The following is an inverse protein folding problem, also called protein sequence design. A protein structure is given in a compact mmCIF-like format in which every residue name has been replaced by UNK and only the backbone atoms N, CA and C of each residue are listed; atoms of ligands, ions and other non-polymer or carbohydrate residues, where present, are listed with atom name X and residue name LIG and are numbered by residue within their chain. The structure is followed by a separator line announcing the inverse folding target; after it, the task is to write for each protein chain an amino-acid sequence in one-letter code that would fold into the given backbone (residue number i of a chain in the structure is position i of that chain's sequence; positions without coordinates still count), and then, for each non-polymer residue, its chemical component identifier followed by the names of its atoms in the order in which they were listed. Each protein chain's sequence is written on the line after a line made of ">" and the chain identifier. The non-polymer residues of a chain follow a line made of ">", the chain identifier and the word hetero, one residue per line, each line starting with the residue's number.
data_IF_878397897906
#
_entry.id   IF_878397897906
#
_cell.length_a   1.000
_cell.length_b   1.000
_cell.length_c   1.000
_cell.angle_alpha   90.00
_cell.angle_beta   90.00
_cell.angle_gamma   90.00
#
_symmetry.space_group_name_H-M   'P 1'
#
loop_
_entity.id
_entity.type
_entity.pdbx_description
1 polymer ?
#
# COMPACT_ATOMS: atom_id res chain seq x y z
N UNK A 1 58.80 -31.89 -27.10
CA UNK A 1 57.91 -32.06 -25.96
C UNK A 1 57.42 -30.42 -25.81
N UNK A 2 58.01 -29.40 -25.83
CA UNK A 2 57.81 -28.01 -25.66
C UNK A 2 56.30 -27.49 -26.54
N UNK A 3 56.55 -27.54 -27.63
CA UNK A 3 55.17 -28.11 -28.79
C UNK A 3 53.54 -27.97 -28.21
N UNK A 4 53.88 -29.37 -27.88
CA UNK A 4 52.60 -29.62 -27.02
C UNK A 4 51.99 -29.42 -25.80
N UNK A 5 53.11 -28.85 -24.78
CA UNK A 5 52.69 -28.15 -23.89
C UNK A 5 52.17 -26.74 -24.06
N UNK A 6 53.06 -25.83 -24.47
CA UNK A 6 51.98 -24.93 -24.94
C UNK A 6 50.77 -24.81 -25.68
N UNK A 7 50.24 -25.77 -26.39
CA UNK A 7 49.16 -25.88 -27.49
C UNK A 7 48.50 -26.17 -25.70
N UNK A 8 48.40 -27.10 -24.95
CA UNK A 8 47.28 -27.58 -23.98
C UNK A 8 47.46 -26.33 -23.29
N UNK A 9 48.08 -25.73 -22.88
CA UNK A 9 47.99 -24.34 -21.83
C UNK A 9 47.46 -23.21 -22.86
N UNK A 10 47.41 -22.71 -23.69
CA UNK A 10 46.66 -22.24 -24.68
C UNK A 10 45.16 -22.71 -24.64
N UNK A 11 44.55 -23.66 -24.89
CA UNK A 11 43.67 -24.52 -24.45
C UNK A 11 42.57 -24.66 -23.42
N UNK A 12 43.80 -24.47 -22.45
CA UNK A 12 42.87 -24.46 -21.07
C UNK A 12 42.84 -23.17 -20.75
N UNK A 13 43.68 -22.27 -21.15
CA UNK A 13 43.46 -20.70 -20.84
C UNK A 13 42.11 -20.29 -21.79
N UNK A 14 41.99 -20.63 -22.79
CA UNK A 14 40.63 -20.05 -23.82
C UNK A 14 39.39 -20.47 -23.01
N UNK A 15 39.43 -22.12 -22.58
CA UNK A 15 38.24 -22.56 -21.41
C UNK A 15 38.03 -22.05 -20.25
N UNK A 16 38.93 -21.42 -19.76
CA UNK A 16 38.63 -20.83 -18.37
C UNK A 16 38.09 -19.46 -18.80
N UNK A 17 38.15 -18.57 -19.76
CA UNK A 17 37.39 -17.55 -19.97
C UNK A 17 35.83 -17.50 -20.43
N UNK A 18 35.35 -18.76 -20.91
CA UNK A 18 33.97 -18.58 -21.17
C UNK A 18 33.12 -18.95 -20.26
N UNK A 19 33.34 -19.15 -18.78
CA UNK A 19 32.76 -19.65 -17.85
C UNK A 19 32.73 -18.40 -17.18
N UNK A 20 31.77 -17.17 -17.59
CA UNK A 20 31.44 -15.82 -17.00
C UNK A 20 29.89 -15.90 -16.63
N UNK A 21 29.35 -16.94 -15.58
CA UNK A 21 28.27 -17.10 -14.90
C UNK A 21 27.80 -15.65 -14.98
N UNK A 22 26.66 -14.88 -15.48
CA UNK A 22 26.11 -13.58 -15.28
C UNK A 22 24.97 -14.31 -14.03
N UNK A 23 25.46 -14.44 -12.99
CA UNK A 23 24.34 -14.47 -11.64
C UNK A 23 24.33 -12.68 -11.91
N UNK A 24 23.28 -11.87 -12.96
CA UNK A 24 22.81 -11.16 -12.42
C UNK A 24 21.86 -10.75 -11.01
N UNK A 25 22.71 -11.03 -9.91
CA UNK A 25 21.85 -10.73 -8.93
C UNK A 25 20.61 -9.75 -9.13
N UNK A 26 19.63 -10.14 -8.77
CA UNK A 26 18.85 -9.17 -8.78
C UNK A 26 18.88 -8.08 -7.16
N UNK A 27 18.78 -6.83 -7.15
CA UNK A 27 19.44 -6.14 -6.03
C UNK A 27 18.59 -6.62 -5.20
N UNK A 28 18.82 -7.56 -4.40
CA UNK A 28 18.71 -7.76 -2.94
C UNK A 28 18.19 -7.08 -1.94
N UNK A 29 17.56 -6.29 -1.49
CA UNK A 29 17.08 -5.82 -0.28
C UNK A 29 17.63 -6.27 0.55
N UNK A 30 19.33 -6.56 1.16
CA UNK A 30 19.20 -7.19 2.88
C UNK A 30 18.60 -7.03 3.66
N UNK A 31 17.40 -6.23 3.81
CA UNK A 31 16.96 -5.86 4.89
C UNK A 31 15.68 -6.30 5.19
N UNK A 32 15.34 -7.10 6.08
CA UNK A 32 13.90 -7.75 6.67
C UNK A 32 12.83 -6.64 6.09
N UNK A 33 12.10 -6.80 4.98
CA UNK A 33 10.43 -5.82 4.71
C UNK A 33 9.71 -6.18 5.60
N UNK A 34 9.31 -4.98 6.46
CA UNK A 34 8.00 -4.76 7.29
C UNK A 34 6.85 -4.60 6.49
N UNK A 35 6.19 -5.26 6.00
CA UNK A 35 4.77 -4.79 5.44
C UNK A 35 3.71 -4.02 6.26
N UNK A 36 3.10 -3.11 5.97
CA UNK A 36 2.33 -2.50 6.46
C UNK A 36 1.19 -2.32 5.45
N UNK A 37 -0.51 -2.05 6.59
CA UNK A 37 -2.05 -1.71 6.20
C UNK A 37 -1.20 0.28 6.25
N UNK A 38 -1.84 1.00 5.31
CA UNK A 38 -2.10 2.43 5.33
C UNK A 38 -3.41 2.87 4.84
N UNK A 39 -3.84 3.40 5.87
CA UNK A 39 -5.45 4.25 5.37
C UNK A 39 -5.10 5.29 4.90
N UNK A 40 -5.76 6.42 3.55
CA UNK A 40 -5.68 7.11 3.73
C UNK A 40 -6.54 7.82 2.51
N UNK A 41 -6.88 8.91 2.51
CA UNK A 41 -8.29 9.98 2.05
C UNK A 41 -7.76 10.90 0.72
N UNK A 42 -8.64 11.26 0.05
CA UNK A 42 -8.32 12.52 -0.32
C UNK A 42 -8.14 14.12 -0.12
N UNK A 43 -7.79 15.05 -0.09
CA UNK A 43 -8.06 16.03 0.17
C UNK A 43 -9.79 16.39 0.32
N UNK A 44 -9.95 17.22 1.33
CA UNK A 44 -11.26 17.65 1.51
C UNK A 44 -12.47 16.53 1.89
N UNK A 45 -11.93 15.53 2.24
CA UNK A 45 -12.41 14.06 2.96
C UNK A 45 -12.03 13.80 3.84
N UNK A 46 -11.57 14.54 4.90
CA UNK A 46 -11.23 14.30 6.02
C UNK A 46 -12.13 12.16 7.09
N UNK A 47 -11.86 11.57 7.27
CA UNK A 47 -12.45 10.40 7.61
C UNK A 47 -12.08 9.93 8.63
N UNK A 48 -12.99 9.57 9.75
CA UNK A 48 -12.71 8.78 11.15
C UNK A 48 -12.67 7.29 10.72
N UNK A 49 -11.59 6.93 10.85
CA UNK A 49 -11.74 5.53 10.65
C UNK A 49 -11.72 4.35 11.81
N UNK A 50 -12.92 4.19 12.37
CA UNK A 50 -13.56 3.61 13.42
C UNK A 50 -12.69 2.06 13.85
N UNK A 51 -13.05 0.87 12.28
CA UNK A 51 -12.41 -0.37 13.02
C UNK A 51 -11.13 -0.90 11.28
N UNK A 52 -10.17 -0.93 11.85
CA UNK A 52 -9.33 -1.77 10.90
C UNK A 52 -9.00 -3.16 11.00
N UNK A 53 -9.59 -4.08 11.07
CA UNK A 53 -9.44 -5.40 11.38
C UNK A 53 -8.50 -6.46 10.00
N UNK A 54 -8.09 -7.02 10.59
CA UNK A 54 -7.23 -8.31 9.71
C UNK A 54 -7.68 -9.57 9.83
N UNK A 55 -7.66 -9.95 9.23
CA UNK A 55 -8.14 -11.67 9.30
C UNK A 55 -6.99 -12.70 8.23
N UNK A 56 -5.79 -13.53 9.13
CA UNK A 56 -5.30 -14.27 8.57
C UNK A 56 -5.73 -15.96 9.05
N UNK A 57 -6.73 -16.54 7.98
CA UNK A 57 -7.68 -17.72 7.90
C UNK A 57 -6.83 -19.10 8.67
N UNK A 58 -6.68 -18.87 9.70
CA UNK A 58 -6.31 -20.68 10.58
C UNK A 58 -4.76 -20.12 11.42
N UNK A 59 -4.67 -18.64 11.42
CA UNK A 59 -3.36 -18.29 11.90
C UNK A 59 -4.02 -17.43 13.00
N UNK A 60 -4.37 -16.32 12.71
CA UNK A 60 -5.12 -15.40 13.37
C UNK A 60 -5.58 -14.32 13.06
N UNK A 61 -6.63 -13.18 13.70
CA UNK A 61 -7.25 -12.06 13.47
C UNK A 61 -6.97 -10.85 14.38
N UNK A 62 -6.71 -9.89 13.93
CA UNK A 62 -6.11 -8.71 14.88
C UNK A 62 -6.24 -7.08 14.34
N UNK A 63 -6.53 -6.69 15.08
CA UNK A 63 -7.13 -4.72 14.72
C UNK A 63 -6.37 -3.64 14.47
N UNK A 64 -5.99 -2.62 14.06
CA UNK A 64 -5.29 -1.32 14.47
C UNK A 64 -5.89 -0.32 14.48
N UNK A 65 -5.93 0.46 16.05
CA UNK A 65 -6.69 1.97 15.74
C UNK A 65 -6.13 3.05 15.04
N UNK A 66 -6.87 3.36 14.08
CA UNK A 66 -6.71 4.44 13.34
C UNK A 66 -7.10 5.72 13.40
N UNK A 67 -8.42 6.11 13.76
CA UNK A 67 -8.97 7.20 14.22
C UNK A 67 -9.04 8.07 12.93
N UNK A 68 -8.80 9.35 13.43
CA UNK A 68 -9.21 10.50 12.23
C UNK A 68 -8.00 10.85 11.01
N UNK A 69 -8.25 10.19 10.06
CA UNK A 69 -7.30 9.88 9.05
C UNK A 69 -7.75 11.21 8.05
N UNK A 70 -6.84 12.15 7.98
CA UNK A 70 -6.66 13.67 7.14
C UNK A 70 -5.64 12.71 5.72
N UNK A 71 -6.06 14.27 4.78
CA UNK A 71 -4.98 14.12 3.52
C UNK A 71 -3.64 13.26 3.61
N UNK A 72 -3.04 12.79 2.85
CA UNK A 72 -3.29 12.92 1.44
C UNK A 72 -3.04 11.55 0.57
N UNK A 73 -4.18 10.97 -0.19
CA UNK A 73 -3.95 9.76 -1.29
C UNK A 73 -2.49 9.66 -2.05
N UNK A 74 -2.04 10.94 -2.08
CA UNK A 74 -0.61 10.77 -2.71
C UNK A 74 0.67 11.02 -1.94
N UNK A 75 0.73 10.68 -0.42
CA UNK A 75 1.31 10.05 0.37
C UNK A 75 1.07 8.93 1.09
N UNK A 76 2.22 8.38 1.98
CA UNK A 76 2.27 7.16 2.69
C UNK A 76 1.09 7.56 3.45
N UNK A 77 -0.27 6.79 3.88
CA UNK A 77 -0.88 7.30 4.59
C UNK A 77 -1.00 6.90 6.28
N UNK A 78 -1.84 7.63 7.02
CA UNK A 78 -1.26 8.34 8.31
C UNK A 78 -1.19 7.07 9.21
N UNK A 79 -2.39 6.14 9.15
CA UNK A 79 -3.03 5.26 9.83
C UNK A 79 -2.60 3.95 9.36
N UNK A 80 -2.63 2.83 10.41
CA UNK A 80 -2.73 1.65 9.25
C UNK A 80 -1.91 0.58 10.51
N UNK A 81 -2.18 -0.69 10.41
CA UNK A 81 -1.43 -1.90 10.99
C UNK A 81 0.02 -2.60 10.51
N UNK A 82 0.62 -3.54 11.03
CA UNK A 82 1.49 -4.55 10.35
C UNK A 82 0.56 -5.60 9.59
N UNK A 83 0.99 -6.24 8.66
CA UNK A 83 0.73 -7.07 7.36
C UNK A 83 0.91 -8.27 8.02
N UNK A 84 1.39 -8.85 8.96
CA UNK A 84 2.05 -9.94 9.33
C UNK A 84 1.31 -10.55 10.31
N UNK A 85 1.19 -12.28 9.76
CA UNK A 85 0.65 -13.06 8.49
C UNK A 85 -0.15 -12.13 7.75
N UNK A 86 0.29 -12.20 6.66
CA UNK A 86 -0.69 -11.91 5.32
C UNK A 86 -2.06 -12.15 5.14
N UNK A 87 -3.18 -11.48 5.31
CA UNK A 87 -4.37 -11.52 5.86
C UNK A 87 -4.78 -12.36 4.21
N UNK A 88 -5.64 -12.72 4.41
CA UNK A 88 -7.10 -13.11 3.26
C UNK A 88 -8.42 -12.35 3.34
N UNK A 89 -8.34 -11.56 4.69
CA UNK A 89 -10.26 -11.04 4.87
C UNK A 89 -9.13 -9.45 5.27
N UNK A 90 -9.78 -8.17 5.13
CA UNK A 90 -9.42 -6.85 5.38
C UNK A 90 -10.87 -6.04 5.88
N UNK A 91 -11.06 -6.06 6.94
CA UNK A 91 -12.40 -5.29 7.38
C UNK A 91 -12.41 -3.91 7.55
N UNK A 92 -12.70 -2.98 7.06
CA UNK A 92 -12.56 -1.54 7.60
C UNK A 92 -14.15 -0.99 7.60
N UNK A 93 -14.31 0.14 8.72
CA UNK A 93 -15.22 1.10 8.67
C UNK A 93 -15.05 2.84 8.57
N UNK A 94 -15.23 3.34 8.49
CA UNK A 94 -15.05 4.78 8.45
C UNK A 94 -16.88 5.46 8.66
N UNK A 95 -16.17 6.94 9.69
CA UNK A 95 -17.34 7.97 9.14
C UNK A 95 -16.70 9.17 8.19
N UNK A 96 -17.37 9.27 7.07
CA UNK A 96 -16.88 10.12 6.20
C UNK A 96 -17.38 11.74 6.55
N UNK A 97 -16.71 12.52 7.17
CA UNK A 97 -16.96 14.30 7.83
C UNK A 97 -17.50 14.75 6.94
N UNK A 98 -17.53 14.36 5.72
CA UNK A 98 -18.07 15.57 4.48
C UNK A 98 -19.33 14.79 4.08
N UNK A 99 -19.32 13.89 4.05
CA UNK A 99 -20.95 13.20 3.55
C UNK A 99 -21.55 12.92 4.67
N UNK A 100 -21.26 12.95 6.00
CA UNK A 100 -21.49 13.03 7.33
C UNK A 100 -22.65 11.16 7.10
N UNK A 101 -21.82 10.12 6.47
CA UNK A 101 -22.48 9.30 6.40
C UNK A 101 -20.96 8.16 6.50
N UNK A 102 -21.76 7.49 7.71
CA UNK A 102 -20.86 5.68 7.43
C UNK A 102 -20.70 4.89 6.47
N UNK A 103 -19.14 4.01 6.39
CA UNK A 103 -19.80 2.93 5.26
C UNK A 103 -18.32 1.87 6.03
N UNK A 104 -19.02 0.59 5.56
CA UNK A 104 -18.23 -0.65 5.54
C UNK A 104 -17.81 -1.29 4.48
N UNK A 105 -16.49 -1.86 4.77
CA UNK A 105 -16.65 -3.03 3.70
C UNK A 105 -15.05 -4.31 4.17
N UNK A 106 -15.58 -5.14 3.79
CA UNK A 106 -15.34 -6.62 4.14
C UNK A 106 -14.09 -6.70 2.32
N UNK A 107 -12.94 -7.15 2.74
CA UNK A 107 -12.41 -7.65 1.43
C UNK A 107 -11.77 -8.48 1.48
N UNK A 108 -11.68 -9.35 0.53
CA UNK A 108 -11.12 -10.64 -0.09
C UNK A 108 -10.06 -10.57 -0.46
N UNK A 109 -8.77 -11.00 0.03
CA UNK A 109 -7.73 -11.48 -0.88
C UNK A 109 -7.32 -12.80 -1.42
N UNK A 110 -7.99 -13.17 -1.96
CA UNK A 110 -7.96 -14.71 -2.81
C UNK A 110 -6.62 -15.23 -2.48
N UNK A 111 -5.75 -14.65 -2.75
CA UNK A 111 -4.20 -15.01 -2.87
C UNK A 111 -2.92 -14.27 -2.24
N UNK A 112 -3.03 -14.32 -0.49
CA UNK A 112 -2.17 -13.26 -0.14
C UNK A 112 -0.66 -13.33 -0.29
N UNK A 113 -0.55 -14.58 -0.64
CA UNK A 113 0.89 -14.84 -1.00
C UNK A 113 1.38 -14.25 -2.63
N UNK A 114 0.55 -14.17 -3.36
CA UNK A 114 0.69 -13.61 -4.84
C UNK A 114 0.38 -12.21 -4.58
N UNK A 115 -0.13 -11.85 -3.90
CA UNK A 115 -0.03 -10.04 -3.74
C UNK A 115 0.93 -10.06 -2.30
N UNK A 116 1.68 -10.38 -1.78
CA UNK A 116 3.02 -10.72 -1.18
C UNK A 116 4.16 -10.66 -2.26
N UNK A 117 4.20 -11.71 -2.81
CA UNK A 117 5.30 -11.09 -3.88
C UNK A 117 5.28 -10.23 -5.03
N UNK A 118 4.03 -9.80 -5.50
CA UNK A 118 3.76 -8.38 -6.01
C UNK A 118 4.02 -7.05 -5.18
N UNK A 119 4.25 -7.33 -3.75
CA UNK A 119 4.59 -5.98 -2.64
C UNK A 119 6.08 -6.11 -2.79
N UNK A 120 6.65 -7.75 -3.13
CA UNK A 120 8.44 -7.28 -3.32
C UNK A 120 8.96 -7.03 -4.45
N UNK A 121 8.25 -6.95 -5.45
CA UNK A 121 8.72 -6.57 -6.72
C UNK A 121 8.88 -4.95 -6.61
N UNK A 122 10.65 -4.81 -6.72
CA UNK A 122 11.29 -3.67 -6.60
C UNK A 122 10.66 -2.76 -7.48
N UNK A 123 10.83 -1.85 -7.06
CA UNK A 123 10.16 -0.34 -8.23
C UNK A 123 11.50 0.76 -7.64
N UNK A 124 11.66 1.83 -8.95
CA UNK A 124 12.75 2.92 -8.63
C UNK A 124 12.13 3.71 -7.90
N UNK A 125 12.63 4.14 -7.01
CA UNK A 125 12.12 5.77 -5.75
C UNK A 125 13.28 6.72 -6.01
N UNK A 126 13.06 8.12 -6.11
CA UNK A 126 14.23 9.11 -5.88
C UNK A 126 13.86 9.70 -4.25
N UNK A 127 14.91 9.27 -3.84
CA UNK A 127 15.42 9.68 -2.70
C UNK A 127 16.49 10.57 -2.32
N UNK A 128 16.00 12.24 -2.28
CA UNK A 128 17.28 12.90 -1.93
C UNK A 128 18.70 12.74 -2.84
N UNK A 129 17.97 12.80 -4.39
CA UNK A 129 18.94 13.04 -5.37
C UNK A 129 19.78 11.56 -6.04
N UNK A 130 19.19 10.57 -4.82
CA UNK A 130 19.78 9.59 -4.91
C UNK A 130 18.37 8.48 -6.01
N UNK A 131 18.90 7.44 -6.85
CA UNK A 131 18.43 6.41 -7.00
C UNK A 131 17.91 5.10 -6.31
N UNK A 132 17.38 4.91 -5.62
CA UNK A 132 17.18 3.51 -4.92
C UNK A 132 15.73 2.58 -5.82
N UNK A 133 16.28 1.08 -5.74
CA UNK A 133 15.03 0.50 -6.48
C UNK A 133 14.35 0.18 -5.07
N UNK A 134 12.91 -0.11 -4.41
CA UNK A 134 12.56 -0.31 -3.15
C UNK A 134 11.43 -1.65 -3.38
N UNK A 135 11.19 -2.40 -2.25
CA UNK A 135 9.24 -2.95 -2.77
C UNK A 135 8.60 -1.96 -2.36
N UNK A 136 7.43 -2.78 -2.75
CA UNK A 136 6.28 -2.14 -2.14
C UNK A 136 5.65 -2.53 -0.73
N UNK A 137 5.97 -2.33 0.01
CA UNK A 137 6.01 -2.26 1.28
C UNK A 137 5.30 -2.25 2.26
N UNK A 138 4.11 -1.27 1.46
CA UNK A 138 2.90 -0.63 1.80
C UNK A 138 1.51 -1.26 1.27
N UNK A 139 0.56 -1.84 1.62
CA UNK A 139 -0.66 -1.89 1.13
C UNK A 139 -1.69 -0.47 1.54
N UNK A 140 -2.36 0.01 0.85
CA UNK A 140 -2.69 1.00 1.12
C UNK A 140 -4.43 1.46 0.62
N UNK A 141 -5.08 1.33 1.48
CA UNK A 141 -6.70 1.37 1.16
C UNK A 141 -7.01 2.92 1.58
N UNK A 142 -7.16 3.52 -0.12
CA UNK A 142 -7.85 4.86 0.05
C UNK A 142 -9.31 4.88 0.15
N UNK A 143 -9.69 5.88 0.74
CA UNK A 143 -11.25 5.75 1.31
C UNK A 143 -11.56 6.86 0.60
N UNK A 144 -12.41 6.79 -0.23
CA UNK A 144 -12.87 8.12 -1.36
C UNK A 144 -13.99 8.21 -1.30
N UNK A 145 -15.10 9.51 -1.82
CA UNK A 145 -16.14 9.83 -1.62
C UNK A 145 -17.22 8.34 -2.66
N UNK A 146 -18.00 8.52 -2.00
CA UNK A 146 -19.23 7.34 -2.13
C UNK A 146 -19.11 6.45 -1.49
N UNK A 147 -19.08 6.03 -0.63
CA UNK A 147 -18.11 4.45 -0.09
C UNK A 147 -16.68 4.07 -0.66
N UNK A 148 -15.71 4.80 -1.74
CA UNK A 148 -15.17 4.13 -2.43
C UNK A 148 -14.13 3.51 -2.14
N UNK A 149 -13.57 2.06 -1.98
CA UNK A 149 -12.10 2.14 -1.84
C UNK A 149 -11.44 1.77 -2.81
N UNK A 150 -10.36 2.18 -2.59
CA UNK A 150 -9.20 1.82 -3.50
C UNK A 150 -8.19 1.20 -3.30
N UNK A 151 -7.15 -0.33 -3.09
CA UNK A 151 -6.40 -0.62 -2.49
C UNK A 151 -5.18 -0.55 -3.77
N UNK A 152 -3.92 -0.30 -3.00
CA UNK A 152 -2.38 -0.38 -3.97
C UNK A 152 -1.80 -0.46 -3.11
N UNK A 153 -0.53 -1.14 -4.20
CA UNK A 153 0.57 -1.37 -3.24
C UNK A 153 1.69 -0.50 -3.63
N UNK A 154 2.50 0.13 -2.66
CA UNK A 154 3.62 0.83 -3.09
C UNK A 154 4.69 1.26 -1.86
N UNK A 155 6.05 1.56 -2.29
CA UNK A 155 7.00 2.11 -1.32
C UNK A 155 7.12 3.45 -1.10
N UNK A 156 6.50 4.16 -2.18
CA UNK A 156 5.93 5.72 -2.29
C UNK A 156 5.00 5.88 -3.67
N UNK A 157 4.47 7.05 -3.62
CA UNK A 157 3.35 7.16 -4.25
C UNK A 157 3.46 6.99 -5.87
N UNK A 158 4.38 7.87 -6.41
CA UNK A 158 5.32 7.26 -7.88
C UNK A 158 5.37 6.04 -8.25
N UNK A 159 5.81 5.08 -6.64
CA UNK A 159 4.97 3.86 -7.68
C UNK A 159 4.24 2.72 -7.32
N UNK A 160 3.00 3.73 -6.64
CA UNK A 160 1.94 3.01 -6.73
C UNK A 160 1.29 2.46 -8.18
N UNK A 161 0.76 0.92 -7.11
CA UNK A 161 -0.13 -0.08 -8.43
C UNK A 161 -1.32 -0.25 -7.81
N UNK A 162 -2.11 0.17 -8.43
CA UNK A 162 -3.31 0.02 -8.17
C UNK A 162 -4.02 -2.07 -8.18
N UNK A 163 -4.21 -2.82 -7.00
CA UNK A 163 -4.60 -3.96 -6.96
C UNK A 163 -6.23 -4.11 -6.86
N UNK A 164 -7.08 -3.65 -6.38
CA UNK A 164 -8.63 -3.67 -6.23
C UNK A 164 -8.92 -2.38 -5.91
N UNK A 165 -10.49 -2.97 -6.45
CA UNK A 165 -10.91 -1.55 -6.17
C UNK A 165 -12.88 -1.92 -5.40
N UNK A 166 -13.26 -1.28 -4.57
CA UNK A 166 -14.02 -1.82 -4.30
C UNK A 166 -15.68 -0.78 -3.58
N UNK A 167 -16.22 -1.31 -3.47
CA UNK A 167 -17.51 -0.27 -2.81
C UNK A 167 -18.16 -1.20 -1.38
N UNK A 168 -17.66 0.33 -0.79
CA UNK A 168 -19.04 -0.18 1.02
C UNK A 168 -20.02 0.16 0.65
N UNK A 169 -20.82 -0.33 2.04
CA UNK A 169 -21.95 -0.33 2.34
C UNK A 169 -22.00 0.73 3.27
N UNK A 170 -22.97 1.84 2.89
CA UNK A 170 -23.65 2.98 4.07
C UNK A 170 -24.15 2.41 5.11
N UNK A 171 -24.00 2.75 6.03
CA UNK A 171 -24.91 2.43 7.19
C UNK A 171 -24.88 3.36 8.55
N UNK A 172 -26.00 3.33 9.34
CA UNK A 172 -26.30 4.15 10.49
C UNK A 172 -25.37 3.74 11.44
N UNK A 173 -25.15 4.73 12.02
CA UNK A 173 -24.19 4.13 13.80
C UNK A 173 -24.69 5.35 14.60
N UNK A 174 -24.89 5.00 15.49
CA UNK A 174 -25.08 5.60 16.83
C UNK A 174 -23.94 6.74 17.64
N UNK A 175 -22.33 6.56 16.67
CA UNK A 175 -21.52 7.26 16.89
C UNK A 175 -21.84 8.84 17.13
N UNK A 176 -21.07 9.67 18.06
CA UNK A 176 -21.35 11.19 18.20
C UNK A 176 -19.81 11.69 17.85
N UNK A 177 -20.06 12.27 16.27
CA UNK A 177 -18.87 12.98 15.46
C UNK A 177 -19.26 14.31 15.70
N UNK A 178 -19.99 14.93 16.76
CA UNK A 178 -20.34 16.85 16.70
C UNK A 178 -18.79 17.56 16.66
N UNK A 179 -18.09 16.99 17.66
CA UNK A 179 -16.46 18.18 17.76
C UNK A 179 -15.73 18.01 16.85
N UNK A 180 -15.02 16.54 15.70
CA UNK A 180 -14.89 15.71 14.83
C UNK A 180 -15.44 16.99 13.92
N UNK A 181 -16.85 16.65 13.28
CA UNK A 181 -17.48 17.64 12.43
C UNK A 181 -17.45 18.74 12.39
N UNK A 182 -17.90 19.59 13.72
CA UNK A 182 -17.40 20.94 13.67
C UNK A 182 -16.14 21.48 13.33
N UNK A 183 -14.86 21.13 13.68
CA UNK A 183 -13.59 21.40 13.93
C UNK A 183 -13.20 20.96 11.59
N UNK A 184 -13.94 19.81 11.27
CA UNK A 184 -14.05 19.70 10.30
C UNK A 184 -14.72 20.66 9.20
N UNK A 185 -15.69 21.38 9.65
CA UNK A 185 -16.73 22.22 8.87
C UNK A 185 -16.01 23.28 9.02
N UNK A 186 -15.04 23.81 9.83
CA UNK A 186 -14.82 25.15 9.67
C UNK A 186 -13.21 24.76 8.89
N UNK A 187 -12.85 24.14 9.12
CA UNK A 187 -11.50 23.99 7.98
C UNK A 187 -11.97 23.58 6.49
N UNK A 188 -12.91 23.02 6.16
CA UNK A 188 -12.75 22.06 4.70
C UNK A 188 -14.87 22.74 4.57
N UNK A 189 -15.51 23.44 5.13
CA UNK A 189 -16.96 23.43 5.29
C UNK A 189 -16.91 24.60 3.52
N UNK A 190 -16.49 25.64 3.58
CA UNK A 190 -16.37 26.92 2.36
C UNK A 190 -15.77 26.12 0.89
N UNK A 191 -14.89 25.07 1.43
CA UNK A 191 -14.55 24.98 -0.15
C UNK A 191 -15.59 23.58 -0.57
N UNK A 192 -16.14 22.58 0.55
CA UNK A 192 -17.15 21.86 -0.23
C UNK A 192 -18.52 22.90 -0.87
N UNK A 193 -18.94 23.61 -0.24
CA UNK A 193 -19.69 24.43 -0.39
C UNK A 193 -19.72 25.43 -2.07
N UNK A 194 -18.40 25.28 -2.56
CA UNK A 194 -17.75 26.10 -3.57
C UNK A 194 -17.73 25.24 -4.50
N UNK A 195 -17.12 23.96 -3.83
CA UNK A 195 -16.58 22.96 -5.20
C UNK A 195 -17.52 21.40 -4.88
N UNK A 196 -17.99 21.13 -4.28
CA UNK A 196 -18.94 19.95 -4.29
C UNK A 196 -17.99 18.67 -3.48
N UNK A 197 -18.55 17.65 -3.35
CA UNK A 197 -17.34 16.32 -3.36
C UNK A 197 -17.48 15.85 -4.86
N UNK A 198 -15.60 15.41 -4.83
CA UNK A 198 -15.60 14.91 -6.21
C UNK A 198 -15.55 13.45 -6.26
N UNK A 199 -17.03 12.43 -6.91
CA UNK A 199 -17.47 11.11 -6.69
C UNK A 199 -17.05 10.81 -7.72
N UNK A 200 -15.98 11.24 -8.72
CA UNK A 200 -16.07 10.50 -10.24
C UNK A 200 -14.47 10.60 -10.73
N UNK A 201 -14.02 11.07 -9.99
CA UNK A 201 -12.25 10.93 -9.80
C UNK A 201 -11.53 9.77 -9.19
N UNK A 202 -12.01 8.86 -8.68
CA UNK A 202 -11.36 8.01 -7.77
C UNK A 202 -11.34 6.52 -8.28
#
# INVERSE_FOLDING_TARGET
>A
MIRRLVVLVTVICTSLLLSGCSFAGKPEWDKQVKYRLKVSVPRHYDAWVKTLQFEATGERAWWWPVGITSCCWKGLGRGGGELEPMPDYIYISWFSLAEQQSYARLIHIPDPEALRERMEQLAPVHKIGKLYNLPRYNLVLGLAPGGTVVMWIMSKAETAIEVGRYKAVPFDDDARYEGALESYMEREGDYLKQNGLQLDRW
#
